data_IF_912310647025
#
_entry.id   IF_912310647025
#
_cell.length_a   1.000
_cell.length_b   1.000
_cell.length_c   1.000
_cell.angle_alpha   90.00
_cell.angle_beta   90.00
_cell.angle_gamma   90.00
#
_symmetry.space_group_name_H-M   'P 1'
#
loop_
_entity.id
_entity.type
_entity.pdbx_description
1 polymer ?
#
# COMPACT_ATOMS: atom_id res chain seq x y z
N UNK A 1 25.59 4.56 3.99
CA UNK A 1 23.98 4.09 3.74
C UNK A 1 23.40 5.26 3.66
N UNK A 2 23.50 6.31 4.56
CA UNK A 2 22.75 7.56 4.66
C UNK A 2 22.50 8.61 4.02
N UNK A 3 23.49 8.09 3.02
CA UNK A 3 23.62 9.20 1.98
C UNK A 3 22.02 8.84 0.36
N UNK A 4 22.00 7.73 0.50
CA UNK A 4 20.83 6.68 -0.28
C UNK A 4 19.44 7.00 0.89
N UNK A 5 19.13 6.87 1.28
CA UNK A 5 18.18 7.11 2.36
C UNK A 5 17.70 8.48 2.44
N UNK A 6 18.65 9.28 2.75
CA UNK A 6 18.06 10.77 2.59
C UNK A 6 18.00 11.61 0.92
N UNK A 7 18.43 10.87 0.24
CA UNK A 7 18.41 11.07 -0.98
C UNK A 7 16.50 10.45 -1.47
N UNK A 8 16.60 9.25 -1.32
CA UNK A 8 15.13 8.90 -1.55
C UNK A 8 13.91 9.24 -0.94
N UNK A 9 14.81 9.69 0.61
CA UNK A 9 13.47 10.22 1.44
C UNK A 9 13.40 12.02 0.96
N UNK A 10 14.18 12.68 0.26
CA UNK A 10 14.57 13.74 0.02
C UNK A 10 13.18 13.96 -1.73
N UNK A 11 13.58 13.02 -2.24
CA UNK A 11 12.73 12.51 -3.46
C UNK A 11 11.16 12.69 -3.22
N UNK A 12 10.65 11.55 -2.40
CA UNK A 12 9.51 11.33 -1.84
C UNK A 12 8.79 12.59 -1.03
N UNK A 13 9.86 13.59 -0.15
CA UNK A 13 9.25 15.07 0.44
C UNK A 13 9.17 15.66 -0.42
N UNK A 14 9.80 15.63 -1.85
CA UNK A 14 9.75 17.08 -2.50
C UNK A 14 8.55 16.40 -3.32
N UNK A 15 7.69 15.47 -3.77
CA UNK A 15 7.02 15.23 -4.41
C UNK A 15 5.94 14.74 -3.22
N UNK A 16 5.47 14.71 -2.11
CA UNK A 16 4.46 14.61 -1.28
C UNK A 16 4.33 15.96 -0.16
N UNK A 17 5.33 17.15 -0.36
CA UNK A 17 4.53 17.94 0.66
C UNK A 17 3.21 18.38 0.56
N UNK A 18 2.48 19.11 -1.06
CA UNK A 18 0.74 19.04 -1.35
C UNK A 18 0.05 17.29 -0.64
N UNK A 19 0.46 16.45 -0.78
CA UNK A 19 0.05 15.21 0.36
C UNK A 19 0.03 15.24 1.70
N UNK A 20 1.18 15.52 2.10
CA UNK A 20 1.05 15.78 3.76
C UNK A 20 0.49 17.14 3.85
N UNK A 21 0.18 18.16 2.93
CA UNK A 21 -0.66 19.19 3.18
C UNK A 21 -1.96 19.14 2.77
N UNK A 22 -2.03 18.45 2.19
CA UNK A 22 -3.98 17.98 1.84
C UNK A 22 -4.16 17.34 3.37
N UNK A 23 -3.36 16.21 3.55
CA UNK A 23 -3.47 15.29 4.98
C UNK A 23 -4.08 16.57 5.97
N UNK A 24 -2.75 17.38 6.52
CA UNK A 24 -3.13 18.44 7.54
C UNK A 24 -4.21 19.10 7.40
N UNK A 25 -4.42 19.79 6.20
CA UNK A 25 -5.61 20.53 5.96
C UNK A 25 -6.92 19.95 6.50
N UNK A 26 -6.98 18.42 6.32
CA UNK A 26 -8.10 17.45 5.87
C UNK A 26 -8.28 17.37 7.75
N UNK A 27 -6.85 16.69 8.59
CA UNK A 27 -7.20 16.87 10.05
C UNK A 27 -7.44 18.36 10.50
N UNK A 28 -7.25 19.43 9.85
CA UNK A 28 -7.35 20.45 10.82
C UNK A 28 -9.73 20.46 10.69
N UNK A 29 -9.57 20.42 9.17
CA UNK A 29 -11.15 20.31 8.94
C UNK A 29 -12.15 19.37 9.91
N UNK A 30 -11.55 18.21 10.09
CA UNK A 30 -12.01 17.20 10.74
C UNK A 30 -12.06 18.04 12.09
N UNK A 31 -11.12 18.21 12.50
CA UNK A 31 -11.64 18.92 13.59
C UNK A 31 -12.12 20.16 14.31
N UNK A 32 -12.60 20.82 13.26
CA UNK A 32 -12.87 22.20 13.11
C UNK A 32 -14.67 21.15 13.33
N UNK A 33 -14.80 20.33 11.75
CA UNK A 33 -16.54 20.33 11.68
C UNK A 33 -17.02 19.26 13.09
N UNK A 34 -15.64 18.81 14.10
CA UNK A 34 -16.13 17.92 15.21
C UNK A 34 -16.25 18.71 16.45
N UNK A 35 -15.23 19.84 16.58
CA UNK A 35 -15.41 21.34 17.76
C UNK A 35 -16.91 21.69 17.82
N UNK A 36 -17.34 21.97 16.02
CA UNK A 36 -18.43 23.29 15.73
C UNK A 36 -19.61 22.32 15.82
N UNK A 37 -19.67 21.03 14.90
CA UNK A 37 -21.17 20.58 15.34
C UNK A 37 -21.44 19.63 16.22
N UNK A 38 -20.38 18.99 16.62
CA UNK A 38 -20.72 17.86 17.67
C UNK A 38 -20.53 17.92 18.73
N UNK A 39 -20.03 19.22 19.17
CA UNK A 39 -19.56 19.94 20.56
C UNK A 39 -18.52 19.03 21.35
N UNK A 40 -17.69 19.55 22.48
CA UNK A 40 -16.99 18.71 23.37
C UNK A 40 -17.66 17.50 23.79
N UNK A 41 -17.19 16.09 23.44
CA UNK A 41 -17.24 14.90 24.61
C UNK A 41 -18.21 14.02 23.87
N UNK A 42 -18.67 14.17 22.61
CA UNK A 42 -20.02 13.04 21.92
C UNK A 42 -18.87 12.10 21.36
N UNK A 43 -18.67 10.47 21.80
CA UNK A 43 -18.48 9.35 21.02
C UNK A 43 -18.92 9.55 18.99
N UNK A 44 -18.11 9.05 18.43
CA UNK A 44 -17.99 9.02 17.35
C UNK A 44 -18.67 7.96 16.98
N UNK A 45 -20.04 7.98 16.39
CA UNK A 45 -20.99 7.11 15.86
C UNK A 45 -20.37 6.05 14.58
N UNK A 46 -19.97 4.90 14.78
CA UNK A 46 -19.98 4.39 13.08
C UNK A 46 -20.85 3.31 12.97
N UNK A 47 -21.97 3.10 13.75
CA UNK A 47 -23.15 2.32 13.31
C UNK A 47 -24.13 3.50 12.90
N UNK A 48 -24.88 2.88 11.20
CA UNK A 48 -26.22 3.32 11.19
C UNK A 48 -26.98 3.86 12.17
N UNK A 49 -28.24 4.63 11.78
CA UNK A 49 -28.29 5.78 10.66
C UNK A 49 -27.55 7.42 11.32
N UNK A 50 -26.84 7.15 12.26
CA UNK A 50 -26.12 9.04 12.49
C UNK A 50 -24.81 8.51 12.26
N UNK A 51 -24.84 7.79 11.51
CA UNK A 51 -23.05 7.41 11.12
C UNK A 51 -21.90 8.38 10.79
N UNK A 52 -21.14 9.38 11.42
CA UNK A 52 -20.30 10.02 11.17
C UNK A 52 -19.28 9.27 10.72
N UNK A 53 -19.08 7.58 10.74
CA UNK A 53 -18.37 6.71 10.11
C UNK A 53 -17.62 7.49 8.80
N UNK A 54 -18.59 7.58 8.01
CA UNK A 54 -18.38 8.40 6.41
C UNK A 54 -16.95 9.41 6.92
N UNK A 55 -16.97 10.29 7.66
CA UNK A 55 -16.22 11.58 8.06
C UNK A 55 -14.54 11.33 8.52
N UNK A 56 -14.52 9.70 8.54
CA UNK A 56 -13.22 9.14 9.34
C UNK A 56 -12.51 8.49 7.84
N UNK A 57 -14.02 6.99 7.75
CA UNK A 57 -13.10 5.95 7.20
C UNK A 57 -13.18 6.26 5.50
N UNK A 58 -13.87 7.46 5.12
CA UNK A 58 -13.51 7.85 3.40
C UNK A 58 -12.37 8.56 3.21
N UNK A 59 -11.83 9.75 4.39
CA UNK A 59 -10.16 10.05 4.10
C UNK A 59 -8.87 9.25 4.38
N UNK A 60 -9.34 8.45 5.76
CA UNK A 60 -8.41 7.16 5.70
C UNK A 60 -8.08 6.49 4.83
N UNK A 61 -9.37 5.84 4.33
CA UNK A 61 -8.98 5.15 3.16
C UNK A 61 -8.89 5.74 1.82
N UNK A 62 -8.66 7.30 1.20
CA UNK A 62 -8.35 7.82 0.17
C UNK A 62 -7.08 8.23 0.37
N UNK A 63 -6.16 8.20 2.11
CA UNK A 63 -4.91 9.02 2.33
C UNK A 63 -4.31 7.29 2.50
N UNK A 64 -4.72 6.21 2.91
CA UNK A 64 -4.13 4.84 2.20
C UNK A 64 -4.16 4.67 0.65
N UNK A 65 -4.56 4.38 -0.25
CA UNK A 65 -4.99 4.69 -1.31
C UNK A 65 -3.74 5.49 -2.08
N UNK A 66 -4.01 6.97 -1.69
CA UNK A 66 -2.83 8.02 -1.70
C UNK A 66 -1.25 7.35 -1.67
N UNK A 67 -0.93 6.74 -0.33
CA UNK A 67 0.06 6.34 -0.08
C UNK A 67 0.64 4.77 -0.97
N UNK A 68 -0.19 3.92 -1.44
CA UNK A 68 -0.20 2.82 -2.22
C UNK A 68 0.38 3.68 -3.44
N UNK A 69 -0.07 4.71 -4.13
CA UNK A 69 0.23 5.04 -5.58
C UNK A 69 1.43 5.69 -5.62
N UNK A 70 1.37 6.57 -4.67
CA UNK A 70 2.90 7.14 -4.28
C UNK A 70 4.03 6.20 -3.72
N UNK A 71 3.93 5.72 -3.12
CA UNK A 71 5.23 4.71 -2.60
C UNK A 71 5.34 3.31 -3.34
N UNK A 72 4.35 3.31 -4.31
CA UNK A 72 4.35 2.34 -4.91
C UNK A 72 4.91 2.58 -6.68
N UNK A 73 5.36 3.90 -6.95
CA UNK A 73 5.29 4.62 -8.05
C UNK A 73 4.44 4.40 -8.85
N UNK A 74 3.52 4.28 -8.84
CA UNK A 74 1.86 4.02 -9.72
C UNK A 74 1.66 5.03 -10.45
N UNK A 75 2.16 6.46 -9.87
CA UNK A 75 1.30 7.93 -10.71
C UNK A 75 2.42 8.11 -11.59
N UNK A 76 3.91 7.27 -11.60
CA UNK A 76 5.20 8.04 -12.29
C UNK A 76 4.90 6.58 -13.64
N UNK A 77 4.44 5.49 -13.71
CA UNK A 77 4.63 4.07 -14.48
C UNK A 77 3.53 3.72 -14.97
N UNK A 78 3.46 3.60 -15.56
CA UNK A 78 2.44 2.85 -16.83
C UNK A 78 1.64 1.05 -16.18
N UNK A 79 0.81 1.11 -15.80
CA UNK A 79 0.46 0.25 -14.60
C UNK A 79 0.10 -1.19 -15.88
N UNK A 80 -0.37 -0.74 -17.12
CA UNK A 80 -0.77 -1.76 -17.91
C UNK A 80 0.41 -2.56 -18.69
N UNK A 81 1.79 -1.39 -18.60
CA UNK A 81 2.73 -1.81 -19.09
C UNK A 81 3.52 -3.21 -18.42
N UNK A 82 4.06 -3.96 -18.93
CA UNK A 82 4.80 -5.22 -18.72
C UNK A 82 6.24 -5.33 -18.08
N UNK A 83 7.06 -3.81 -17.92
CA UNK A 83 8.09 -3.52 -17.20
C UNK A 83 7.52 -2.89 -15.74
N UNK A 84 8.74 -3.16 -15.09
CA UNK A 84 8.44 -2.57 -13.88
C UNK A 84 8.14 -1.30 -13.82
N UNK A 85 7.21 -0.87 -12.48
CA UNK A 85 6.40 0.70 -12.31
C UNK A 85 8.24 1.01 -11.88
N UNK A 86 9.22 0.49 -11.78
CA UNK A 86 9.92 1.36 -10.40
C UNK A 86 10.72 2.04 -11.39
N UNK A 87 11.34 3.12 -10.88
CA UNK A 87 11.91 4.17 -11.53
C UNK A 87 12.97 3.59 -12.29
N UNK A 88 13.62 3.62 -13.89
CA UNK A 88 14.75 3.31 -13.77
C UNK A 88 15.98 4.20 -13.71
N UNK A 89 15.58 5.36 -13.26
CA UNK A 89 16.57 7.14 -12.68
C UNK A 89 16.98 6.12 -11.64
N UNK A 90 16.54 5.01 -11.12
CA UNK A 90 17.04 4.69 -9.68
C UNK A 90 18.28 3.62 -9.79
N UNK A 91 17.86 3.10 -10.91
CA UNK A 91 19.36 1.74 -10.87
C UNK A 91 21.03 2.13 -11.39
N UNK A 92 20.74 3.70 -11.79
CA UNK A 92 21.85 4.34 -12.14
C UNK A 92 22.49 4.69 -11.14
N UNK A 93 21.88 4.54 -9.84
CA UNK A 93 23.01 4.59 -8.62
C UNK A 93 23.45 4.10 -8.07
N UNK A 94 24.67 3.97 -7.59
CA UNK A 94 25.61 2.89 -6.86
C UNK A 94 25.42 2.46 -5.79
N UNK A 95 23.90 1.68 -5.70
CA UNK A 95 23.37 1.40 -3.95
C UNK A 95 22.73 0.05 -4.31
N UNK A 96 22.89 -0.82 -3.40
CA UNK A 96 22.54 -2.14 -3.66
C UNK A 96 21.51 -2.22 -3.72
N UNK A 97 20.75 -3.22 -4.44
CA UNK A 97 19.25 -3.55 -4.86
C UNK A 97 18.55 -4.16 -3.67
N UNK A 98 19.17 -4.44 -2.31
CA UNK A 98 18.49 -4.15 -1.02
C UNK A 98 18.23 -3.19 -0.85
N UNK A 99 19.11 -1.92 -0.83
CA UNK A 99 19.01 -0.85 -0.76
C UNK A 99 17.77 -0.08 -1.10
N UNK A 100 17.48 -0.10 -2.74
CA UNK A 100 17.03 0.21 -3.40
C UNK A 100 15.61 -0.03 -3.50
N UNK A 101 15.10 -1.40 -2.90
CA UNK A 101 14.01 -2.01 -2.20
C UNK A 101 13.49 -1.67 -0.97
N UNK A 102 14.78 -1.52 -0.54
CA UNK A 102 13.93 -1.75 1.32
C UNK A 102 13.85 0.03 1.84
N UNK A 103 14.15 0.46 1.36
CA UNK A 103 14.31 2.01 1.79
C UNK A 103 13.10 3.16 1.40
N UNK A 104 12.15 2.65 0.21
CA UNK A 104 10.81 3.08 -0.32
C UNK A 104 10.08 2.17 0.40
N UNK A 105 10.54 0.84 0.94
CA UNK A 105 9.81 -0.09 1.77
C UNK A 105 9.20 0.20 3.14
N UNK A 106 10.40 0.69 3.18
CA UNK A 106 10.25 1.13 4.96
C UNK A 106 9.77 2.37 5.13
N UNK A 107 9.83 3.40 3.84
CA UNK A 107 9.19 4.60 4.64
C UNK A 107 7.51 4.22 4.22
N UNK A 108 7.25 3.63 3.23
CA UNK A 108 5.68 3.34 2.89
C UNK A 108 5.35 2.76 4.04
N UNK A 109 5.68 1.60 4.77
CA UNK A 109 5.05 0.50 5.39
C UNK A 109 5.12 1.32 7.05
N UNK A 110 6.16 2.97 7.18
CA UNK A 110 5.97 3.01 8.49
C UNK A 110 4.74 4.57 8.25
N UNK A 111 5.11 4.88 6.79
CA UNK A 111 3.66 6.03 6.70
C UNK A 111 2.29 5.36 6.71
N UNK A 112 1.90 3.94 6.46
CA UNK A 112 0.86 3.40 6.18
C UNK A 112 0.58 3.22 7.87
N UNK A 113 1.32 2.53 8.12
CA UNK A 113 1.25 2.13 9.96
C UNK A 113 0.99 3.40 11.30
N UNK A 114 1.61 4.38 10.46
CA UNK A 114 1.24 5.90 11.51
C UNK A 114 0.11 6.71 10.96
N UNK A 115 -0.04 5.83 9.69
CA UNK A 115 -1.45 6.70 9.45
C UNK A 115 -2.55 6.02 10.34
N UNK A 116 -2.77 4.80 10.59
CA UNK A 116 -3.28 3.79 11.31
C UNK A 116 -3.31 4.34 12.65
N UNK A 117 -1.96 4.18 13.49
CA UNK A 117 -2.14 5.06 14.86
C UNK A 117 -2.53 6.12 14.89
N UNK A 118 -1.98 7.16 13.88
CA UNK A 118 -2.49 8.61 13.94
C UNK A 118 -4.45 8.39 13.93
N UNK A 119 -5.02 8.16 13.69
CA UNK A 119 -6.18 7.74 12.97
C UNK A 119 -6.78 7.20 14.96
N UNK A 120 -6.18 5.70 15.07
CA UNK A 120 -6.65 5.65 16.51
C UNK A 120 -6.58 6.63 17.62
N UNK A 121 -5.51 7.82 17.69
CA UNK A 121 -5.21 8.43 18.84
C UNK A 121 -6.43 9.60 18.52
N UNK A 122 -6.76 9.64 17.45
CA UNK A 122 -7.55 10.94 16.77
C UNK A 122 -9.02 10.30 17.30
N UNK A 123 -9.60 9.26 16.93
CA UNK A 123 -11.10 8.70 17.35
C UNK A 123 -11.13 8.51 19.10
N UNK A 124 -10.30 8.28 19.55
CA UNK A 124 -10.21 7.99 21.33
C UNK A 124 -9.79 9.45 21.46
N UNK A 125 -8.86 10.65 21.62
CA UNK A 125 -8.96 11.83 21.60
C UNK A 125 -10.31 12.23 21.56
N UNK A 126 -11.09 12.43 20.31
CA UNK A 126 -12.48 12.72 20.25
C UNK A 126 -13.12 12.03 21.15
N UNK A 127 -13.26 11.21 21.87
CA UNK A 127 -14.75 11.08 22.97
C UNK A 127 -14.50 9.36 22.55
N UNK A 128 -13.69 8.96 22.17
CA UNK A 128 -13.80 7.42 21.78
C UNK A 128 -14.94 7.31 20.67
N UNK A 129 -14.75 5.99 19.92
CA UNK A 129 -16.02 5.18 18.99
C UNK A 129 -16.85 4.13 20.12
N UNK A 130 -18.00 3.91 19.74
CA UNK A 130 -18.87 3.07 20.24
C UNK A 130 -18.13 1.55 19.79
N UNK A 131 -17.23 1.53 19.12
CA UNK A 131 -16.78 -0.02 18.92
C UNK A 131 -14.72 0.04 19.65
N UNK A 132 -14.71 -1.43 20.09
CA UNK A 132 -13.12 -1.18 19.94
C UNK A 132 -12.40 -0.87 18.92
N UNK A 133 -11.71 -0.18 19.30
CA UNK A 133 -10.31 0.70 17.98
C UNK A 133 -8.92 -0.14 18.45
N UNK A 134 -8.62 -1.28 17.96
CA UNK A 134 -7.21 -2.40 18.15
C UNK A 134 -6.18 -1.61 17.32
N UNK A 135 -5.25 -1.48 18.12
CA UNK A 135 -3.67 -0.42 17.55
C UNK A 135 -2.67 -1.44 16.86
N UNK A 136 -2.64 -2.35 17.12
CA UNK A 136 -1.75 -3.09 16.26
C UNK A 136 -2.42 -4.07 15.06
N UNK A 137 -2.85 -4.51 15.18
CA UNK A 137 -3.13 -5.49 13.89
C UNK A 137 -3.31 -4.46 12.91
N UNK A 138 -4.29 -3.34 12.75
CA UNK A 138 -4.97 -3.06 11.28
C UNK A 138 -3.57 -1.97 11.37
N UNK A 139 -2.62 -1.32 12.01
CA UNK A 139 -1.84 -1.26 11.50
C UNK A 139 -0.47 -1.97 10.75
N UNK A 140 -0.34 -3.00 11.30
CA UNK A 140 0.52 -3.90 10.40
C UNK A 140 -0.29 -4.83 9.10
N UNK A 141 -1.76 -4.56 9.12
CA UNK A 141 -2.33 -4.95 7.97
C UNK A 141 -2.13 -3.44 6.57
N UNK A 142 -2.23 -2.62 7.54
CA UNK A 142 -2.28 -1.42 6.24
C UNK A 142 -0.44 -1.56 5.67
N UNK A 143 0.37 -1.32 6.75
CA UNK A 143 1.54 -1.98 6.27
C UNK A 143 2.16 -2.95 5.45
N UNK A 144 1.25 -4.18 5.72
CA UNK A 144 1.60 -5.41 5.21
C UNK A 144 0.50 -5.24 3.37
N UNK A 145 -0.50 -4.29 3.12
CA UNK A 145 -1.00 -3.95 2.66
C UNK A 145 -0.29 -3.43 1.37
N UNK A 146 0.53 -2.41 2.08
CA UNK A 146 1.31 -1.52 0.50
C UNK A 146 2.63 -1.94 0.79
N UNK A 147 3.10 -2.91 1.61
CA UNK A 147 4.69 -3.68 1.00
C UNK A 147 4.16 -4.57 0.23
N UNK A 148 3.04 -5.39 0.29
CA UNK A 148 2.80 -6.34 -1.08
C UNK A 148 2.23 -5.74 -2.35
N UNK A 149 1.51 -4.76 -2.11
CA UNK A 149 1.53 -3.78 -3.33
C UNK A 149 2.48 -3.34 -3.80
N UNK A 150 3.55 -2.72 -3.15
CA UNK A 150 5.05 -2.03 -3.80
C UNK A 150 5.68 -2.89 -4.34
N UNK A 151 5.69 -4.60 -3.99
CA UNK A 151 6.39 -5.78 -4.54
C UNK A 151 5.72 -6.32 -5.55
N UNK A 152 4.79 -6.48 -5.69
CA UNK A 152 3.75 -6.48 -7.04
C UNK A 152 4.01 -5.55 -8.04
N UNK A 153 3.44 -4.44 -7.58
CA UNK A 153 4.22 -3.50 -9.00
C UNK A 153 5.62 -3.20 -8.97
N UNK A 154 6.20 -3.67 -8.41
CA UNK A 154 7.52 -3.61 -9.13
C UNK A 154 8.14 -4.81 -9.25
N UNK A 155 7.34 -5.97 -9.77
CA UNK A 155 7.37 -6.73 -10.57
C UNK A 155 7.68 -6.74 -11.90
N UNK A 156 8.36 -7.51 -12.67
CA UNK A 156 8.66 -7.70 -14.27
C UNK A 156 7.38 -8.50 -14.63
N UNK A 157 6.48 -8.48 -15.38
CA UNK A 157 5.17 -9.48 -15.86
C UNK A 157 5.77 -9.81 -17.20
N UNK A 158 5.67 -11.13 -17.89
CA UNK A 158 5.51 -11.34 -19.57
C UNK A 158 4.83 -11.06 -20.29
N UNK A 159 3.19 -10.52 -19.65
CA UNK A 159 1.99 -9.98 -20.19
C UNK A 159 1.74 -8.65 -19.87
N UNK A 160 0.89 -7.68 -20.49
CA UNK A 160 0.50 -6.84 -20.15
C UNK A 160 -0.70 -6.71 -19.56
N UNK A 161 -1.06 -5.68 -18.79
CA UNK A 161 -2.21 -6.12 -17.86
C UNK A 161 -2.15 -7.21 -16.24
N UNK A 162 -1.24 -7.63 -16.58
CA UNK A 162 -1.21 -8.90 -15.64
C UNK A 162 -1.28 -8.32 -14.29
N UNK A 163 -0.64 -7.06 -13.86
CA UNK A 163 -0.12 -6.45 -12.81
C UNK A 163 -1.48 -5.85 -12.42
N UNK A 164 -2.36 -5.79 -13.22
CA UNK A 164 -3.78 -5.25 -12.77
C UNK A 164 -4.75 -6.01 -12.11
N UNK A 165 -4.60 -7.81 -13.27
CA UNK A 165 -5.20 -8.99 -12.70
C UNK A 165 -4.43 -9.50 -11.02
N UNK A 166 -3.66 -9.13 -11.04
CA UNK A 166 -2.21 -9.61 -9.80
C UNK A 166 -2.94 -9.04 -8.14
N UNK A 167 -2.66 -7.62 -9.11
CA UNK A 167 -3.19 -6.40 -8.03
C UNK A 167 -4.86 -6.64 -7.85
N UNK A 168 -5.75 -6.97 -8.67
CA UNK A 168 -7.29 -7.01 -7.48
C UNK A 168 -7.39 -8.83 -7.43
N UNK A 169 -6.67 -9.51 -7.37
CA UNK A 169 -6.99 -10.93 -6.90
C UNK A 169 -5.89 -10.66 -5.35
N UNK A 170 -5.06 -10.09 -5.07
CA UNK A 170 -4.65 -9.58 -3.87
C UNK A 170 -5.32 -8.44 -2.92
N UNK A 171 -5.86 -8.15 -3.79
CA UNK A 171 -7.45 -7.30 -3.07
C UNK A 171 -8.26 -8.08 -1.95
N UNK A 172 -8.72 -8.86 -3.49
CA UNK A 172 -9.85 -10.12 -3.05
C UNK A 172 -9.41 -10.50 -2.22
N UNK A 173 -7.98 -11.13 -2.04
CA UNK A 173 -7.60 -12.14 -1.11
C UNK A 173 -7.32 -11.54 0.30
N UNK A 174 -7.00 -10.36 0.65
CA UNK A 174 -6.64 -9.29 1.67
C UNK A 174 -8.60 -9.25 1.93
N UNK A 175 -9.30 -8.97 1.05
CA UNK A 175 -10.65 -8.58 1.91
C UNK A 175 -11.36 -10.14 2.15
N UNK A 176 -10.83 -11.14 1.20
CA UNK A 176 -11.30 -12.65 2.06
C UNK A 176 -10.80 -12.56 3.82
N UNK A 177 -9.48 -12.38 3.42
CA UNK A 177 -9.02 -12.67 5.15
C UNK A 177 -9.48 -11.92 6.13
N UNK A 178 -9.97 -10.77 6.23
CA UNK A 178 -10.71 -9.37 6.78
C UNK A 178 -12.04 -9.88 7.02
N UNK A 179 -12.79 -10.22 6.16
CA UNK A 179 -13.94 -10.89 6.17
C UNK A 179 -14.13 -12.17 7.16
N UNK A 180 -13.26 -13.35 6.48
CA UNK A 180 -12.98 -14.47 7.39
C UNK A 180 -12.84 -13.92 9.41
N UNK A 181 -11.81 -12.92 9.40
CA UNK A 181 -11.02 -12.68 10.62
C UNK A 181 -12.19 -12.36 11.17
N UNK A 182 -13.24 -11.39 10.76
CA UNK A 182 -14.30 -10.41 11.53
C UNK A 182 -15.59 -11.70 11.75
N UNK A 183 -15.97 -12.67 10.89
CA UNK A 183 -16.85 -13.84 11.03
C UNK A 183 -16.63 -14.52 11.84
N UNK A 184 -14.97 -14.84 12.05
CA UNK A 184 -14.80 -16.00 13.32
C UNK A 184 -14.16 -15.78 14.43
N UNK A 185 -14.28 -14.23 14.55
CA UNK A 185 -14.09 -13.01 15.53
C UNK A 185 -12.53 -13.21 15.97
N UNK A 186 -11.45 -13.77 15.28
CA UNK A 186 -10.65 -14.16 15.51
C UNK A 186 -9.80 -12.76 16.45
N UNK A 187 -8.79 -13.60 17.12
CA UNK A 187 -8.10 -12.39 18.26
C UNK A 187 -7.15 -12.07 17.69
N UNK A 188 -6.98 -10.72 18.52
CA UNK A 188 -6.03 -9.56 17.85
C UNK A 188 -4.33 -10.49 17.83
N UNK A 189 -3.92 -11.64 18.66
CA UNK A 189 -2.90 -11.89 18.52
C UNK A 189 -2.87 -12.76 16.72
N UNK A 190 -4.11 -13.17 16.90
CA UNK A 190 -4.19 -14.03 15.66
C UNK A 190 -3.44 -13.17 14.09
N UNK A 191 -4.28 -12.01 14.20
CA UNK A 191 -4.45 -11.17 12.89
C UNK A 191 -2.87 -10.71 13.41
N UNK A 192 -2.25 -10.38 14.31
CA UNK A 192 -0.75 -9.90 14.54
C UNK A 192 0.30 -11.03 13.91
N UNK A 193 0.02 -12.61 14.28
CA UNK A 193 0.94 -13.28 13.74
C UNK A 193 0.62 -13.85 12.19
N UNK A 194 -0.36 -13.28 11.56
CA UNK A 194 -0.74 -13.54 10.31
C UNK A 194 -0.27 -12.60 9.60
N UNK A 195 -0.59 -10.84 10.34
CA UNK A 195 -0.15 -10.05 9.49
C UNK A 195 1.70 -9.68 9.25
N UNK A 196 2.22 -9.49 10.74
CA UNK A 196 3.66 -9.74 10.84
C UNK A 196 4.52 -10.22 10.06
N UNK A 197 4.57 -11.44 9.65
CA UNK A 197 5.69 -12.46 8.50
C UNK A 197 5.46 -11.53 7.57
N UNK A 198 4.29 -11.25 6.63
CA UNK A 198 3.81 -10.81 5.20
C UNK A 198 4.58 -9.48 4.97
N UNK A 199 4.94 -8.53 6.07
CA UNK A 199 6.16 -7.51 5.48
C UNK A 199 7.65 -7.98 5.25
N UNK A 200 8.13 -8.78 5.85
CA UNK A 200 9.21 -9.45 5.48
C UNK A 200 9.24 -10.44 4.11
N UNK A 201 8.34 -11.17 3.89
CA UNK A 201 7.76 -12.01 3.26
C UNK A 201 7.76 -11.13 1.92
N UNK A 202 6.79 -10.13 1.81
CA UNK A 202 7.03 -8.89 0.90
C UNK A 202 7.98 -8.29 0.42
N UNK A 203 8.76 -7.56 1.36
CA UNK A 203 10.19 -7.16 1.17
C UNK A 203 11.08 -8.32 0.68
N UNK A 204 11.14 -9.98 0.77
CA UNK A 204 11.72 -10.53 -0.23
C UNK A 204 11.18 -10.82 -1.59
N UNK A 205 10.27 -10.77 -1.39
CA UNK A 205 9.19 -10.34 -3.38
C UNK A 205 10.20 -9.04 -3.76
N UNK A 206 10.30 -8.18 -2.90
CA UNK A 206 10.25 -6.77 -3.56
C UNK A 206 11.94 -6.65 -4.01
N UNK A 207 12.56 -7.25 -2.88
CA UNK A 207 13.98 -7.32 -3.42
C UNK A 207 14.48 -8.31 -4.88
N UNK A 208 13.73 -8.57 -4.42
CA UNK A 208 14.02 -10.14 -6.05
C UNK A 208 13.01 -9.37 -7.26
N UNK A 209 12.09 -8.54 -7.28
CA UNK A 209 10.95 -7.82 -8.31
C UNK A 209 11.99 -6.88 -9.11
N UNK A 210 12.84 -5.79 -7.93
CA UNK A 210 13.87 -4.84 -8.08
C UNK A 210 15.20 -5.68 -8.50
N UNK A 211 15.74 -6.25 -7.81
CA UNK A 211 16.88 -6.77 -8.90
C UNK A 211 16.76 -7.59 -10.57
N UNK A 212 15.87 -8.25 -10.46
CA UNK A 212 15.07 -8.52 -11.63
C UNK A 212 15.29 -7.29 -12.86
N UNK A 213 13.81 -6.34 -12.49
CA UNK A 213 13.98 -4.98 -13.17
C UNK A 213 15.61 -4.82 -13.54
N UNK A 214 16.48 -4.70 -12.97
CA UNK A 214 17.35 -3.79 -12.47
C UNK A 214 17.96 -4.51 -13.78
N UNK A 215 18.52 -5.30 -13.80
CA UNK A 215 19.06 -6.84 -14.94
C UNK A 215 18.47 -6.87 -16.19
N UNK A 216 17.00 -5.70 -15.88
CA UNK A 216 16.50 -5.96 -17.44
C UNK A 216 15.97 -7.25 -18.13
N UNK A 217 15.74 -8.37 -16.79
CA UNK A 217 15.23 -9.78 -17.57
C UNK A 217 13.87 -9.72 -16.91
N UNK A 218 13.05 -9.30 -18.16
CA UNK A 218 11.80 -9.52 -18.42
C UNK A 218 10.89 -10.40 -19.09
N UNK A 219 10.41 -11.16 -18.33
CA UNK A 219 9.98 -12.54 -18.86
C UNK A 219 9.40 -11.78 -20.38
N UNK A 220 9.55 -12.74 -21.27
CA UNK A 220 8.48 -12.79 -22.49
C UNK A 220 7.08 -14.06 -22.66
N UNK A 221 6.38 -13.87 -22.17
CA UNK A 221 5.26 -15.38 -22.39
C UNK A 221 4.62 -14.87 -23.49
N UNK A 222 4.86 -13.66 -24.76
CA UNK A 222 3.54 -13.94 -25.85
C UNK A 222 3.80 -15.58 -26.40
N UNK A 223 4.88 -16.01 -26.62
CA UNK A 223 5.33 -17.62 -27.03
C UNK A 223 4.93 -18.62 -26.72
N UNK A 224 4.31 -18.29 -25.32
CA UNK A 224 2.90 -19.08 -24.84
C UNK A 224 1.71 -19.37 -25.34
N UNK A 225 1.14 -18.45 -25.52
CA UNK A 225 -0.07 -18.08 -26.14
C UNK A 225 -0.14 -17.89 -27.96
N UNK A 226 0.81 -18.21 -28.51
CA UNK A 226 1.28 -18.13 -30.26
C UNK A 226 0.32 -19.47 -30.68
N UNK A 227 -0.07 -19.58 -31.35
CA UNK A 227 -0.58 -20.51 -32.08
C UNK A 227 0.88 -21.35 -32.67
N UNK A 228 0.73 -22.39 -32.59
CA UNK A 228 1.62 -23.38 -32.93
C UNK A 228 1.61 -23.31 -35.08
N UNK A 229 2.11 -22.60 -35.56
CA UNK A 229 2.23 -23.05 -36.97
C UNK A 229 2.22 -24.35 -37.19
N UNK A 230 1.45 -25.09 -37.81
CA UNK A 230 1.21 -26.02 -38.14
C UNK A 230 2.32 -26.05 -39.32
N UNK A 231 3.45 -27.26 -38.94
CA UNK A 231 4.62 -27.23 -40.75
C UNK A 231 2.94 -27.10 -41.89
N UNK A 232 3.11 -26.76 -43.06
CA UNK A 232 2.82 -26.55 -44.20
C UNK A 232 3.60 -27.63 -44.61
N UNK A 233 2.69 -28.67 -44.59
CA UNK A 233 2.76 -30.02 -45.67
C UNK A 233 3.22 -29.35 -47.33
N UNK A 234 4.54 -29.71 -47.70
CA UNK A 234 4.97 -29.70 -48.77
C UNK A 234 4.31 -29.84 -49.98
N UNK A 235 3.05 -29.53 -50.70
CA UNK A 235 2.83 -30.66 -52.18
C UNK A 235 3.65 -30.21 -53.27
#
# INVERSE_FOLDING_TARGET
MGGAARAIGWELRRRHRLGVIALGAYVIIFLAIKLVILGPGHPIRLNPPNGLAALIIAPVSMTLFYFVAVFSYGLSGDVAARQSIYPSRMFTMPVTTRALAGWPMLYGTSAAASLWIATAILVRWSGGADVYVPWVWPALLSAACLAWTQALMWMPYGLPGMRVVIAALWLAVVDVIVLLALNYKASELVMVAVCAPQIPFAYLVAWYAVGRARRGDNPDWRGLFAPRKRPASAG
#
